data_IF_361854090163
#
_entry.id   IF_361854090163
#
_cell.length_a   1.000
_cell.length_b   1.000
_cell.length_c   1.000
_cell.angle_alpha   90.00
_cell.angle_beta   90.00
_cell.angle_gamma   90.00
#
_symmetry.space_group_name_H-M   'P 1'
#
loop_
_entity.id
_entity.type
_entity.pdbx_description
1 polymer ?
#
# COMPACT_ATOMS: atom_id res chain seq x y z
N UNK A 1 70.84 -8.71 3.03
CA UNK A 1 70.66 -9.48 4.32
C UNK A 1 70.79 -8.79 5.59
N UNK A 2 69.86 -8.70 6.59
CA UNK A 2 69.77 -8.44 7.72
C UNK A 2 68.60 -9.26 8.40
N UNK A 3 68.76 -10.19 9.34
CA UNK A 3 68.25 -11.25 10.95
C UNK A 3 68.02 -9.96 11.74
N UNK A 4 66.87 -10.12 12.19
CA UNK A 4 66.41 -9.66 13.72
C UNK A 4 65.23 -10.68 14.01
N UNK A 5 65.28 -11.48 14.16
CA UNK A 5 65.25 -11.57 15.92
C UNK A 5 64.37 -10.87 16.53
N UNK A 6 63.21 -11.81 17.17
CA UNK A 6 62.56 -12.31 18.28
C UNK A 6 61.86 -11.14 18.97
N UNK A 7 60.78 -10.94 19.67
CA UNK A 7 60.22 -11.17 20.97
C UNK A 7 58.94 -11.90 20.64
N UNK A 8 58.52 -13.01 21.42
CA UNK A 8 57.26 -13.86 21.98
C UNK A 8 56.94 -12.95 23.10
N UNK A 9 56.07 -12.51 23.44
CA UNK A 9 55.53 -12.05 24.58
C UNK A 9 53.70 -12.92 24.66
N UNK A 10 54.02 -13.87 25.61
CA UNK A 10 53.05 -14.99 26.19
C UNK A 10 52.25 -14.26 27.03
N UNK A 11 51.00 -14.11 27.28
CA UNK A 11 50.32 -13.29 28.09
C UNK A 11 48.91 -14.53 28.41
N UNK A 12 49.74 -14.64 29.71
CA UNK A 12 48.75 -16.07 30.15
C UNK A 12 47.77 -15.42 30.91
N UNK A 13 46.37 -15.60 30.85
CA UNK A 13 45.01 -14.88 31.36
C UNK A 13 44.23 -16.14 32.03
N UNK A 14 44.63 -16.16 33.16
CA UNK A 14 44.13 -16.72 33.96
C UNK A 14 42.57 -16.57 34.74
N UNK A 15 41.54 -17.43 34.30
CA UNK A 15 40.29 -16.99 34.62
C UNK A 15 39.75 -17.50 36.15
N UNK A 16 39.52 -16.62 36.62
CA UNK A 16 38.94 -17.33 38.21
C UNK A 16 37.95 -17.08 38.26
N UNK A 17 36.89 -18.72 38.06
CA UNK A 17 35.34 -18.16 38.47
C UNK A 17 35.08 -18.22 40.13
N UNK A 18 35.15 -16.80 40.21
CA UNK A 18 34.29 -16.53 41.56
C UNK A 18 32.28 -16.76 41.31
N UNK A 19 32.46 -18.24 41.99
CA UNK A 19 30.95 -18.07 41.65
C UNK A 19 30.14 -17.64 43.41
N UNK A 20 29.77 -16.69 43.34
CA UNK A 20 29.01 -15.72 44.50
C UNK A 20 27.42 -16.38 44.11
N UNK A 21 26.75 -17.00 45.45
CA UNK A 21 25.73 -17.52 45.48
C UNK A 21 25.03 -16.55 46.05
N UNK A 22 24.22 -15.52 45.27
CA UNK A 22 23.10 -14.93 46.05
C UNK A 22 21.86 -15.71 46.61
N UNK A 23 21.51 -15.47 47.45
CA UNK A 23 20.14 -15.95 47.90
C UNK A 23 18.86 -15.89 46.87
N UNK A 24 17.59 -16.50 47.15
CA UNK A 24 16.60 -16.38 46.65
C UNK A 24 15.91 -15.10 46.96
N UNK A 25 16.33 -13.88 46.42
CA UNK A 25 15.04 -12.91 46.65
C UNK A 25 13.82 -12.85 45.82
N UNK A 26 13.04 -12.86 46.34
CA UNK A 26 11.34 -12.85 45.93
C UNK A 26 11.36 -11.54 45.22
N UNK A 27 12.07 -11.33 44.11
CA UNK A 27 11.55 -10.39 43.20
C UNK A 27 10.18 -10.61 42.28
N UNK A 28 9.78 -9.99 42.57
CA UNK A 28 8.22 -10.35 42.29
C UNK A 28 8.44 -9.46 40.82
N UNK A 29 8.24 -9.87 39.54
CA UNK A 29 8.48 -9.03 38.11
C UNK A 29 7.78 -7.75 37.93
N UNK A 30 8.75 -6.55 38.00
CA UNK A 30 7.62 -5.64 37.58
C UNK A 30 6.70 -5.61 36.57
N UNK A 31 5.23 -5.42 36.97
CA UNK A 31 4.42 -5.58 35.96
C UNK A 31 4.96 -4.26 34.72
N UNK A 32 5.55 -5.15 33.89
CA UNK A 32 5.63 -4.94 32.56
C UNK A 32 4.82 -3.37 31.98
N UNK A 33 5.53 -2.51 32.15
CA UNK A 33 4.37 -1.03 31.54
C UNK A 33 3.48 -1.50 30.33
N UNK A 34 2.39 -0.97 30.40
CA UNK A 34 1.31 -0.42 29.63
C UNK A 34 1.93 -0.47 27.88
N UNK A 35 2.21 -1.22 27.67
CA UNK A 35 2.36 -1.84 26.04
C UNK A 35 1.08 -1.34 25.13
N UNK A 36 1.27 0.25 24.66
CA UNK A 36 0.40 0.33 23.58
C UNK A 36 1.11 -0.28 22.72
N UNK A 37 -0.42 -1.24 22.26
CA UNK A 37 -0.51 -1.70 20.56
C UNK A 37 -0.92 -1.11 19.55
N UNK A 38 -0.69 -1.35 18.45
CA UNK A 38 -1.06 -0.25 17.52
C UNK A 38 -2.08 -1.80 16.87
N UNK A 39 -3.55 -1.61 16.76
CA UNK A 39 -4.41 -2.76 16.04
C UNK A 39 -4.25 -2.40 14.46
N UNK A 40 -3.78 -3.37 13.32
CA UNK A 40 -4.26 -3.91 12.13
C UNK A 40 -5.34 -4.39 11.67
N UNK A 41 -6.29 -3.48 10.52
CA UNK A 41 -7.34 -4.69 10.19
C UNK A 41 -6.64 -4.44 8.29
N UNK A 42 -6.96 -6.12 8.20
CA UNK A 42 -6.16 -6.29 6.21
C UNK A 42 -7.44 -6.63 5.96
N UNK A 43 -8.27 -5.60 5.25
CA UNK A 43 -9.50 -5.67 4.19
C UNK A 43 -9.02 -6.40 2.64
N UNK A 44 -9.48 -7.29 2.07
CA UNK A 44 -9.48 -7.66 0.79
C UNK A 44 -10.84 -8.25 0.54
N UNK A 45 -12.03 -7.50 0.20
CA UNK A 45 -13.13 -8.05 -0.27
C UNK A 45 -13.25 -8.70 -1.35
N UNK A 46 -11.65 -8.67 -2.72
CA UNK A 46 -12.34 -9.54 -3.98
C UNK A 46 -11.75 -11.51 -2.97
N UNK A 47 -10.78 -10.98 -2.68
CA UNK A 47 -10.68 -12.99 -1.46
C UNK A 47 -11.52 -13.08 -0.82
N UNK A 48 -11.57 -12.18 0.35
CA UNK A 48 -12.51 -12.49 1.20
C UNK A 48 -13.32 -11.48 1.70
N UNK A 49 -14.52 -11.66 1.28
CA UNK A 49 -15.41 -10.60 1.23
C UNK A 49 -16.66 -10.42 2.71
N UNK A 50 -16.38 -11.38 3.41
CA UNK A 50 -16.91 -11.37 4.76
C UNK A 50 -15.99 -11.34 5.76
N UNK A 51 -14.95 -11.35 5.88
CA UNK A 51 -14.36 -11.35 6.74
C UNK A 51 -12.79 -9.65 6.67
N UNK A 52 -12.44 -9.24 7.64
CA UNK A 52 -10.93 -9.14 7.43
C UNK A 52 -9.83 -10.47 7.88
N UNK A 53 -8.77 -10.10 7.00
CA UNK A 53 -7.60 -10.68 6.99
C UNK A 53 -6.85 -10.69 8.75
N UNK A 54 -6.54 -11.75 8.98
CA UNK A 54 -5.72 -11.70 10.62
C UNK A 54 -4.72 -11.54 10.01
N UNK A 55 -3.68 -12.20 9.78
CA UNK A 55 -2.49 -11.80 9.82
C UNK A 55 -2.14 -11.48 7.99
N UNK A 56 -0.90 -10.94 7.88
CA UNK A 56 -0.05 -10.75 6.87
C UNK A 56 0.10 -12.19 5.65
N UNK A 57 0.09 -13.27 6.48
CA UNK A 57 0.31 -14.88 5.21
C UNK A 57 -1.58 -15.21 4.81
N UNK A 58 -1.91 -14.21 5.36
CA UNK A 58 -3.19 -14.77 4.82
C UNK A 58 -3.80 -13.97 3.90
N UNK A 59 -3.21 -12.67 3.81
CA UNK A 59 -3.66 -11.80 2.39
C UNK A 59 -2.74 -12.61 0.80
N UNK A 60 -3.36 -13.30 -0.15
CA UNK A 60 -3.04 -14.06 -1.14
C UNK A 60 -2.18 -13.30 -2.09
N UNK A 61 -3.09 -12.23 -2.29
CA UNK A 61 -2.31 -11.14 -3.57
C UNK A 61 -0.65 -10.71 -3.48
N UNK A 62 0.25 -10.99 -3.22
CA UNK A 62 1.35 -10.82 -3.55
C UNK A 62 1.75 -9.88 -3.30
N UNK A 63 1.29 -8.80 -4.39
CA UNK A 63 1.63 -7.12 -3.97
C UNK A 63 0.84 -6.64 -3.36
N UNK A 64 -0.55 -6.45 -3.02
CA UNK A 64 -0.77 -6.02 -1.98
C UNK A 64 -0.25 -6.33 -0.71
N UNK A 65 0.49 -8.01 -0.33
CA UNK A 65 1.02 -8.39 0.71
C UNK A 65 2.13 -7.20 0.50
N UNK A 66 3.21 -7.37 -0.49
CA UNK A 66 4.53 -6.61 -0.09
C UNK A 66 4.09 -5.11 0.34
N UNK A 67 3.48 -4.61 -0.27
CA UNK A 67 2.91 -3.00 0.25
C UNK A 67 2.30 -2.92 1.39
N UNK A 68 1.20 -3.65 2.62
CA UNK A 68 1.07 -3.46 3.26
C UNK A 68 2.66 -4.01 4.47
N UNK A 69 3.16 -5.23 4.05
CA UNK A 69 4.40 -5.63 4.65
C UNK A 69 5.00 -4.61 4.69
N UNK A 70 5.63 -3.85 3.61
CA UNK A 70 6.86 -2.04 4.10
C UNK A 70 5.89 -1.11 4.40
N UNK A 71 4.69 -1.08 4.25
CA UNK A 71 4.31 -0.13 5.24
C UNK A 71 3.95 0.12 6.56
N UNK A 72 3.91 -1.44 6.86
CA UNK A 72 3.69 -1.76 8.44
C UNK A 72 5.11 -1.87 8.73
N UNK A 73 6.15 -2.29 8.60
CA UNK A 73 7.38 -2.47 9.31
C UNK A 73 7.53 -0.79 9.37
N UNK A 74 7.34 -0.11 8.25
CA UNK A 74 7.73 1.61 8.34
C UNK A 74 6.90 2.50 9.29
N UNK A 75 6.14 2.51 9.88
CA UNK A 75 4.93 2.29 10.58
C UNK A 75 5.43 1.97 11.81
N UNK A 76 5.79 0.60 12.10
CA UNK A 76 6.40 0.13 13.73
C UNK A 76 7.77 0.23 14.07
N UNK A 77 8.50 0.88 13.21
CA UNK A 77 9.55 1.54 13.42
C UNK A 77 9.57 2.76 13.77
N UNK A 78 8.50 3.94 13.36
CA UNK A 78 8.63 5.19 13.67
C UNK A 78 7.40 5.23 14.97
N UNK A 79 6.72 4.23 15.74
CA UNK A 79 6.11 3.88 16.49
C UNK A 79 7.17 3.41 17.81
N UNK A 80 8.57 3.26 17.38
CA UNK A 80 9.27 3.59 18.47
C UNK A 80 9.68 2.10 19.21
N UNK A 81 8.71 0.95 18.29
CA UNK A 81 9.19 -0.33 19.36
C UNK A 81 7.62 -1.13 20.13
N UNK A 82 6.65 -0.02 19.78
CA UNK A 82 5.03 -0.54 20.34
C UNK A 82 4.82 -2.05 19.50
N UNK A 83 4.26 -2.68 20.07
CA UNK A 83 4.17 -4.28 19.27
C UNK A 83 2.72 -3.64 18.45
N UNK A 84 3.19 -4.16 17.13
CA UNK A 84 1.65 -4.33 16.02
C UNK A 84 1.15 -5.27 16.64
N UNK A 85 -0.53 -4.96 16.55
CA UNK A 85 -1.44 -6.31 17.14
C UNK A 85 -2.38 -6.67 15.82
N UNK A 86 -2.84 -7.63 15.83
CA UNK A 86 -3.98 -7.78 14.43
C UNK A 86 -5.12 -8.08 15.57
N UNK A 87 -5.31 -8.16 16.40
CA UNK A 87 -6.31 -8.57 17.08
C UNK A 87 -6.99 -7.20 17.86
N UNK A 88 -8.48 -7.44 17.07
CA UNK A 88 -9.18 -6.16 17.24
C UNK A 88 -9.96 -5.82 18.99
N UNK A 89 -9.81 -6.74 19.70
CA UNK A 89 -10.42 -7.19 20.98
C UNK A 89 -9.51 -6.25 22.12
N UNK A 90 -8.14 -5.83 21.85
CA UNK A 90 -7.07 -4.96 22.80
C UNK A 90 -7.24 -3.79 23.08
N UNK A 91 -7.19 -3.54 24.57
CA UNK A 91 -7.51 -2.23 25.19
C UNK A 91 -7.35 -1.01 24.91
N UNK A 92 -6.56 0.07 25.43
CA UNK A 92 -5.97 0.69 25.26
C UNK A 92 -4.99 0.60 23.62
N UNK A 93 -5.16 1.03 22.40
CA UNK A 93 -4.34 1.42 21.59
C UNK A 93 -3.51 2.22 21.03
N UNK A 94 -2.27 2.12 20.62
CA UNK A 94 -1.42 3.10 20.27
C UNK A 94 -2.04 3.68 18.57
N UNK A 95 -2.90 3.67 18.17
CA UNK A 95 -3.77 3.66 16.91
C UNK A 95 -4.56 2.63 16.03
N UNK A 96 -4.90 2.81 14.68
CA UNK A 96 -5.64 2.18 14.05
C UNK A 96 -5.15 1.98 13.07
N UNK A 97 -4.62 0.73 12.42
CA UNK A 97 -4.28 0.76 10.66
C UNK A 97 -5.12 0.01 9.85
N UNK A 98 -5.58 0.36 9.20
CA UNK A 98 -6.81 -0.02 7.86
C UNK A 98 -5.48 -0.30 6.76
N UNK A 99 -5.92 -1.65 5.99
CA UNK A 99 -5.09 -1.60 4.31
C UNK A 99 -6.21 -2.55 3.77
N UNK A 100 -6.73 -1.49 2.42
CA UNK A 100 -8.04 -1.44 1.94
C UNK A 100 -7.17 -2.22 0.22
N UNK A 101 -7.63 -3.60 -0.04
CA UNK A 101 -7.38 -3.50 -1.30
C UNK A 101 -8.72 -3.44 -2.12
N UNK A 102 -8.68 -2.50 -3.09
CA UNK A 102 -9.45 -2.30 -4.43
C UNK A 102 -8.80 -2.67 -5.89
N UNK A 103 -10.20 -3.95 -5.77
CA UNK A 103 -9.21 -4.76 -7.31
C UNK A 103 -9.87 -3.86 -8.57
N UNK A 104 -8.88 -3.83 -9.94
CA UNK A 104 -9.43 -3.27 -11.07
C UNK A 104 -11.44 -3.79 -11.30
N UNK A 105 -11.51 -4.58 -10.97
CA UNK A 105 -12.59 -5.68 -11.50
C UNK A 105 -13.19 -6.09 -10.05
N UNK A 106 -14.71 -6.43 -9.55
CA UNK A 106 -15.24 -7.09 -8.62
C UNK A 106 -14.70 -8.61 -8.65
N UNK A 107 -14.83 -9.19 -8.04
CA UNK A 107 -15.38 -10.82 -8.19
C UNK A 107 -16.52 -11.26 -8.37
N UNK A 108 -17.91 -10.36 -8.90
CA UNK A 108 -18.81 -10.54 -9.42
C UNK A 108 -19.57 -8.75 -9.89
N UNK A 109 -20.70 -8.96 -9.88
CA UNK A 109 -21.50 -8.02 -10.34
C UNK A 109 -21.62 -6.81 -8.95
N UNK A 110 -21.57 -7.46 -8.05
CA UNK A 110 -22.13 -6.95 -6.65
C UNK A 110 -20.99 -5.64 -6.18
N UNK A 111 -20.77 -4.58 -6.45
CA UNK A 111 -19.26 -4.02 -5.69
C UNK A 111 -19.76 -4.12 -4.25
N UNK A 112 -19.34 -4.90 -3.59
CA UNK A 112 -19.01 -4.80 -2.07
C UNK A 112 -18.91 -3.20 -1.42
N UNK A 113 -19.66 -2.96 -0.62
CA UNK A 113 -19.40 -1.63 -0.09
C UNK A 113 -18.47 -1.67 0.94
N UNK A 114 -16.95 -0.46 0.21
CA UNK A 114 -15.96 0.12 0.98
C UNK A 114 -16.53 0.36 2.75
N UNK A 115 -16.17 -0.60 3.62
CA UNK A 115 -16.23 0.57 4.80
C UNK A 115 -14.84 0.92 4.82
N UNK A 116 -14.64 2.23 4.88
CA UNK A 116 -13.78 3.66 4.81
C UNK A 116 -14.47 3.69 6.24
N UNK A 117 -13.40 3.20 7.55
CA UNK A 117 -13.02 3.73 8.71
C UNK A 117 -12.24 5.12 8.83
N UNK A 118 -13.36 6.17 8.71
CA UNK A 118 -13.07 7.36 8.61
C UNK A 118 -12.05 7.35 10.15
N UNK A 119 -10.56 7.87 9.98
CA UNK A 119 -9.76 8.33 10.48
C UNK A 119 -9.78 9.53 11.39
N UNK A 120 -10.87 9.62 12.49
CA UNK A 120 -11.26 11.01 13.03
C UNK A 120 -10.77 10.98 14.51
N UNK A 121 -9.70 11.02 14.97
CA UNK A 121 -9.14 11.53 16.09
C UNK A 121 -9.67 13.03 16.40
N UNK A 122 -10.25 13.60 17.41
CA UNK A 122 -10.53 14.69 18.02
C UNK A 122 -9.26 16.00 18.33
N UNK A 123 -8.36 15.38 18.35
CA UNK A 123 -6.91 16.33 18.52
C UNK A 123 -6.01 16.02 18.03
N UNK A 124 -6.10 15.90 16.50
CA UNK A 124 -4.72 15.64 15.36
C UNK A 124 -3.36 16.44 15.68
N UNK A 125 -2.52 15.91 15.53
CA UNK A 125 -1.69 16.75 15.10
C UNK A 125 -1.09 17.06 13.81
N UNK A 126 -1.27 16.17 13.34
CA UNK A 126 -1.28 16.12 11.38
C UNK A 126 -2.35 15.27 10.89
N UNK A 127 -3.26 15.82 9.97
CA UNK A 127 -4.28 14.96 9.21
C UNK A 127 -3.70 15.73 7.32
N UNK A 128 -3.66 14.36 6.89
CA UNK A 128 -3.38 13.99 5.54
C UNK A 128 -4.20 12.93 4.51
N UNK A 129 -4.56 13.49 3.52
CA UNK A 129 -5.79 13.34 2.60
C UNK A 129 -5.02 12.98 1.22
N UNK A 130 -5.32 11.65 0.99
CA UNK A 130 -5.14 11.63 -0.37
C UNK A 130 -5.94 9.99 -1.16
N UNK A 131 -5.75 9.88 -2.35
CA UNK A 131 -5.86 8.77 -3.05
C UNK A 131 -5.53 7.41 -2.62
N UNK A 132 -4.35 7.63 -2.05
CA UNK A 132 -3.50 6.48 -1.53
C UNK A 132 -3.52 6.13 -0.20
N UNK A 133 -4.07 7.20 0.48
CA UNK A 133 -4.16 7.02 2.26
C UNK A 133 -4.99 8.26 3.09
N UNK A 134 -5.32 8.17 3.77
CA UNK A 134 -6.22 8.57 4.69
C UNK A 134 -5.21 8.57 6.32
N UNK A 135 -4.91 9.31 6.66
CA UNK A 135 -3.91 9.37 7.72
C UNK A 135 -4.10 10.83 8.99
N UNK A 136 -4.34 10.61 10.47
CA UNK A 136 -4.67 11.22 11.19
C UNK A 136 -3.20 10.25 12.24
N UNK A 137 -2.24 11.50 12.42
CA UNK A 137 -1.78 11.15 13.90
C UNK A 137 -1.62 12.45 15.16
N UNK A 138 -1.21 11.86 15.65
CA UNK A 138 -1.70 12.58 17.33
C UNK A 138 -0.54 12.50 18.27
N UNK A 139 0.17 13.26 19.43
CA UNK A 139 0.66 13.05 20.24
C UNK A 139 2.16 13.45 19.70
N UNK A 140 2.97 14.38 20.60
CA UNK A 140 4.48 14.77 20.54
C UNK A 140 5.48 13.80 20.73
N UNK A 141 5.58 12.67 22.03
CA UNK A 141 6.33 12.16 22.43
C UNK A 141 6.13 10.95 21.86
N UNK A 142 4.86 10.60 21.91
CA UNK A 142 4.57 8.82 21.53
C UNK A 142 3.36 9.41 20.37
N UNK A 143 3.64 8.82 19.21
CA UNK A 143 2.77 9.28 17.96
C UNK A 143 1.65 8.13 17.94
N UNK A 144 0.60 8.57 18.11
CA UNK A 144 -0.54 7.20 17.57
C UNK A 144 -0.90 8.08 16.55
N UNK A 145 -0.44 6.83 15.54
CA UNK A 145 -1.57 6.93 13.87
C UNK A 145 -2.56 6.24 13.63
N UNK A 146 -3.43 6.91 13.38
CA UNK A 146 -4.19 6.27 13.13
C UNK A 146 -4.53 6.49 10.99
N UNK A 147 -4.67 5.36 10.24
CA UNK A 147 -4.92 5.61 9.06
C UNK A 147 -5.30 4.20 8.23
N UNK A 148 -5.76 4.72 6.90
CA UNK A 148 -6.25 4.00 6.01
C UNK A 148 -5.92 4.25 5.05
N UNK A 149 -5.07 3.15 4.55
CA UNK A 149 -3.85 2.43 3.42
C UNK A 149 -4.56 2.01 2.16
N UNK A 150 -4.48 2.71 0.93
CA UNK A 150 -5.08 1.99 -0.18
C UNK A 150 -4.56 1.41 -1.14
N UNK A 151 -4.88 -0.03 -1.56
CA UNK A 151 -4.15 -0.20 -2.34
C UNK A 151 -5.05 -0.77 -3.70
N UNK A 152 -5.22 0.51 -4.44
CA UNK A 152 -5.97 0.64 -5.34
C UNK A 152 -5.66 0.29 -6.64
N UNK A 153 -6.25 -0.63 -7.53
CA UNK A 153 -5.92 -1.21 -8.72
C UNK A 153 -6.39 0.23 -9.69
N UNK A 154 -7.09 0.56 -9.64
CA UNK A 154 -7.85 1.68 -10.63
C UNK A 154 -7.33 2.94 -10.26
N UNK A 155 -6.69 3.69 -9.07
CA UNK A 155 -5.64 4.56 -8.62
C UNK A 155 -4.17 4.25 -9.73
N UNK A 156 -3.76 3.17 -9.63
CA UNK A 156 -2.92 2.63 -10.67
C UNK A 156 -3.17 3.40 -11.83
N UNK A 157 -4.05 2.62 -12.26
CA UNK A 157 -4.28 2.92 -13.99
C UNK A 157 -4.54 4.31 -14.18
N UNK A 158 -4.72 5.26 -12.96
CA UNK A 158 -5.34 6.58 -13.06
C UNK A 158 -3.93 6.99 -13.18
N UNK A 159 -3.34 6.49 -12.63
CA UNK A 159 -1.90 7.61 -12.02
C UNK A 159 -1.04 7.90 -13.12
N UNK A 160 -0.96 6.27 -14.00
CA UNK A 160 -0.29 5.84 -15.12
C UNK A 160 -1.35 6.82 -16.22
N UNK A 161 -2.76 6.88 -16.62
CA UNK A 161 -2.68 7.62 -17.58
C UNK A 161 -2.85 9.32 -17.21
N UNK A 162 -2.79 9.47 -16.21
CA UNK A 162 -1.93 11.09 -15.83
C UNK A 162 -0.62 11.67 -16.08
N UNK A 163 0.23 10.47 -16.30
CA UNK A 163 1.67 10.47 -16.38
C UNK A 163 2.10 10.84 -18.07
N UNK A 164 0.33 9.49 -18.32
CA UNK A 164 0.69 9.50 -19.98
C UNK A 164 -0.03 10.90 -20.55
N UNK A 165 -0.12 12.04 -20.02
CA UNK A 165 -0.93 12.93 -20.16
C UNK A 165 -2.64 12.75 -21.08
N UNK A 166 -3.20 11.68 -20.48
CA UNK A 166 -4.50 11.81 -20.83
C UNK A 166 -5.49 12.69 -20.21
N UNK A 167 -6.46 13.65 -21.18
CA UNK A 167 -7.59 14.28 -20.19
C UNK A 167 -8.49 13.44 -19.66
N UNK A 168 -9.73 13.90 -19.40
CA UNK A 168 -10.60 13.48 -18.77
C UNK A 168 -10.48 11.96 -17.53
N UNK A 169 -9.32 12.48 -16.88
CA UNK A 169 -9.22 11.65 -15.89
C UNK A 169 -9.93 10.87 -14.66
N UNK A 170 -11.20 10.08 -14.28
CA UNK A 170 -12.00 10.71 -13.58
C UNK A 170 -11.45 11.17 -11.68
N UNK A 171 -11.26 11.03 -11.10
CA UNK A 171 -10.97 11.75 -9.79
C UNK A 171 -11.06 10.62 -9.12
N UNK A 172 -9.78 9.88 -8.37
CA UNK A 172 -9.69 9.12 -7.34
C UNK A 172 -10.89 8.17 -7.20
N UNK A 173 -10.99 6.86 -7.78
CA UNK A 173 -12.18 5.97 -7.91
C UNK A 173 -12.02 5.09 -6.90
N UNK A 174 -12.54 4.82 -5.63
CA UNK A 174 -12.24 4.16 -4.74
C UNK A 174 -13.52 3.08 -5.28
N UNK A 175 -13.59 2.49 -6.09
CA UNK A 175 -14.74 1.74 -6.47
C UNK A 175 -13.82 0.58 -7.31
N UNK A 176 -13.79 -0.97 -7.35
CA UNK A 176 -13.84 -1.63 -8.48
C UNK A 176 -15.18 -1.71 -9.18
N UNK A 177 -14.88 -1.94 -10.75
CA UNK A 177 -15.76 -2.09 -11.47
C UNK A 177 -16.14 -3.09 -11.37
N UNK A 178 -17.83 -3.02 -11.61
CA UNK A 178 -18.45 -4.31 -11.52
C UNK A 178 -17.82 -5.62 -13.22
N UNK A 179 -17.70 -7.02 -12.97
CA UNK A 179 -17.24 -7.70 -14.18
C UNK A 179 -17.83 -7.40 -15.19
N UNK A 180 -19.08 -7.42 -15.11
CA UNK A 180 -20.04 -7.10 -16.61
C UNK A 180 -19.61 -6.44 -17.37
N UNK A 181 -19.55 -4.86 -16.41
CA UNK A 181 -19.25 -3.99 -17.01
C UNK A 181 -17.39 -3.80 -17.64
N UNK A 182 -16.63 -4.28 -17.07
CA UNK A 182 -15.24 -4.20 -17.56
C UNK A 182 -15.36 -5.28 -18.98
N UNK A 183 -16.13 -6.40 -18.90
CA UNK A 183 -16.01 -7.11 -19.91
C UNK A 183 -16.81 -6.73 -21.50
N UNK A 184 -17.55 -5.53 -21.19
CA UNK A 184 -18.54 -4.81 -22.43
C UNK A 184 -17.85 -3.62 -22.72
N UNK A 185 -16.83 -3.15 -21.46
CA UNK A 185 -16.03 -2.06 -21.96
C UNK A 185 -14.53 -2.56 -23.13
N UNK A 186 -14.43 -4.24 -22.83
CA UNK A 186 -13.14 -4.76 -23.61
C UNK A 186 -13.98 -4.95 -24.77
N UNK A 187 -15.16 -5.64 -24.53
CA UNK A 187 -15.66 -5.63 -26.14
C UNK A 187 -16.18 -4.91 -26.77
N UNK A 188 -16.06 -3.13 -26.16
CA UNK A 188 -16.36 -2.32 -27.16
C UNK A 188 -15.11 -1.76 -27.64
N UNK A 189 -13.92 -1.71 -26.96
CA UNK A 189 -12.94 -1.54 -27.06
C UNK A 189 -12.06 -2.88 -28.43
N UNK A 190 -12.30 -3.59 -28.68
CA UNK A 190 -12.11 -4.83 -29.47
C UNK A 190 -12.55 -4.73 -30.61
N UNK A 191 -13.90 -3.89 -30.67
CA UNK A 191 -14.35 -3.77 -31.70
C UNK A 191 -14.27 -2.39 -32.61
N UNK A 192 -13.92 -1.73 -31.82
CA UNK A 192 -13.82 -0.32 -32.76
C UNK A 192 -12.20 0.09 -32.84
N UNK A 193 -11.15 -0.34 -31.86
CA UNK A 193 -10.05 -0.07 -32.11
C UNK A 193 -9.37 -1.27 -32.71
N UNK A 194 -10.04 -2.82 -32.43
CA UNK A 194 -8.74 -3.59 -32.66
C UNK A 194 -9.43 -4.58 -34.30
N UNK A 195 -10.54 -4.66 -34.45
CA UNK A 195 -11.55 -5.20 -35.25
C UNK A 195 -12.16 -4.35 -36.39
N UNK A 196 -11.97 -3.08 -35.99
CA UNK A 196 -12.08 -2.26 -36.55
C UNK A 196 -11.72 -1.72 -38.20
N UNK A 197 -12.22 -2.28 -39.52
CA UNK A 197 -11.92 -1.50 -40.66
C UNK A 197 -10.86 -0.28 -40.89
N UNK A 198 -10.34 0.05 -41.69
CA UNK A 198 -9.96 1.51 -41.12
C UNK A 198 -10.77 2.39 -41.51
N UNK A 199 -11.23 3.01 -40.59
CA UNK A 199 -12.04 4.11 -40.70
C UNK A 199 -11.97 5.04 -41.88
N UNK A 200 -12.82 5.43 -42.55
CA UNK A 200 -12.54 6.77 -43.82
C UNK A 200 -12.47 7.88 -42.72
N UNK A 201 -12.04 9.27 -42.74
CA UNK A 201 -11.04 9.93 -41.81
C UNK A 201 -11.82 11.22 -41.37
N UNK A 202 -13.33 10.58 -41.48
CA UNK A 202 -14.75 11.64 -40.57
C UNK A 202 -15.11 10.86 -39.81
N UNK A 203 -15.22 10.77 -38.46
CA UNK A 203 -15.73 10.78 -37.10
C UNK A 203 -15.81 9.47 -36.48
N UNK A 204 -14.30 9.19 -36.05
CA UNK A 204 -13.78 8.62 -35.15
C UNK A 204 -14.39 9.23 -33.70
N UNK A 205 -15.67 8.90 -33.10
CA UNK A 205 -15.99 9.17 -32.13
C UNK A 205 -15.15 8.06 -31.18
N UNK A 206 -14.55 8.69 -30.30
CA UNK A 206 -13.74 7.55 -29.19
C UNK A 206 -14.92 6.71 -28.89
N UNK A 207 -14.50 5.69 -28.29
CA UNK A 207 -15.67 4.85 -27.40
C UNK A 207 -15.80 5.61 -25.87
N UNK A 208 -17.57 6.27 -26.51
CA UNK A 208 -17.53 7.68 -25.57
C UNK A 208 -17.81 7.13 -23.70
N UNK A 209 -17.51 6.06 -23.73
CA UNK A 209 -18.20 5.29 -22.36
C UNK A 209 -17.36 4.50 -21.53
N UNK A 210 -15.67 4.74 -22.62
CA UNK A 210 -14.37 3.77 -21.42
C UNK A 210 -13.75 4.52 -20.83
N UNK A 211 -13.44 4.41 -19.51
CA UNK A 211 -12.87 5.23 -18.12
C UNK A 211 -11.19 5.50 -18.82
N UNK A 212 -10.52 6.48 -18.86
CA UNK A 212 -9.36 6.83 -19.31
C UNK A 212 -8.71 6.20 -18.96
N UNK A 213 -8.46 5.57 -17.38
CA UNK A 213 -7.53 4.55 -16.81
C UNK A 213 -7.77 3.31 -17.44
N UNK A 214 -9.09 2.84 -17.59
CA UNK A 214 -9.51 1.06 -18.08
C UNK A 214 -9.08 1.38 -19.94
N UNK A 215 -8.83 2.59 -20.55
CA UNK A 215 -8.80 2.76 -22.02
C UNK A 215 -7.27 2.83 -22.00
N UNK A 216 -6.64 3.19 -21.16
CA UNK A 216 -4.85 3.24 -20.41
C UNK A 216 -4.83 1.61 -20.35
N UNK A 217 -5.53 0.64 -19.84
CA UNK A 217 -5.19 -0.64 -20.14
C UNK A 217 -5.36 -1.37 -21.08
N UNK A 218 -6.54 -1.15 -21.83
CA UNK A 218 -6.57 -1.99 -22.94
C UNK A 218 -5.62 -1.38 -24.15
N UNK A 219 -5.44 -0.13 -24.08
CA UNK A 219 -4.36 0.06 -24.87
C UNK A 219 -2.91 -0.63 -24.67
N UNK A 220 -2.13 -1.00 -23.60
CA UNK A 220 -0.93 -1.48 -22.76
C UNK A 220 -1.68 -2.99 -22.90
N UNK A 221 -2.78 -3.65 -23.28
CA UNK A 221 -2.49 -5.11 -23.31
C UNK A 221 -2.61 -5.75 -24.29
N UNK A 222 -2.23 -6.94 -24.75
CA UNK A 222 -1.70 -7.37 -25.45
C UNK A 222 -3.17 -8.11 -26.44
N UNK A 223 -3.14 -7.94 -27.59
CA UNK A 223 -4.65 -8.20 -28.29
C UNK A 223 -4.23 -9.88 -28.22
N UNK A 224 -5.55 -10.28 -27.50
CA UNK A 224 -5.80 -12.12 -27.63
C UNK A 224 -6.60 -12.76 -28.70
N UNK A 225 -5.73 -13.34 -29.43
CA UNK A 225 -6.40 -14.51 -30.39
C UNK A 225 -7.15 -15.82 -29.99
N UNK A 226 -6.95 -16.31 -28.70
CA UNK A 226 -7.17 -17.41 -28.04
C UNK A 226 -8.11 -17.44 -26.89
N UNK A 227 -9.26 -16.10 -26.47
CA UNK A 227 -10.08 -15.55 -26.08
C UNK A 227 -10.61 -14.46 -25.69
N UNK A 228 -11.22 -13.77 -24.89
CA UNK A 228 -11.40 -12.77 -24.63
C UNK A 228 -10.79 -12.00 -24.37
N UNK A 229 -10.80 -10.74 -25.20
CA UNK A 229 -9.58 -9.58 -24.60
C UNK A 229 -9.55 -9.75 -23.52
N UNK A 230 -11.03 -8.56 -22.58
CA UNK A 230 -10.43 -8.71 -21.26
C UNK A 230 -10.30 -9.69 -20.55
N UNK A 231 -9.49 -10.65 -20.67
CA UNK A 231 -8.62 -11.71 -19.94
C UNK A 231 -7.34 -11.81 -19.92
N UNK A 232 -6.97 -10.81 -21.40
CA UNK A 232 -5.30 -10.80 -21.74
C UNK A 232 -5.23 -8.84 -20.75
N UNK A 233 -6.59 -8.09 -20.85
CA UNK A 233 -6.21 -6.88 -20.05
C UNK A 233 -5.76 -7.35 -18.69
N UNK A 234 -6.61 -8.15 -18.03
CA UNK A 234 -6.62 -8.74 -16.65
C UNK A 234 -5.36 -9.43 -16.10
N UNK A 235 -4.76 -9.76 -17.28
CA UNK A 235 -3.45 -10.58 -16.97
C UNK A 235 -2.40 -9.36 -17.11
N UNK A 236 -2.66 -8.20 -18.20
CA UNK A 236 -1.76 -7.23 -17.97
C UNK A 236 -2.07 -6.28 -16.54
N UNK A 237 -3.32 -6.36 -16.10
CA UNK A 237 -3.43 -5.67 -14.40
C UNK A 237 -2.42 -5.90 -13.31
N UNK A 238 -2.70 -7.44 -13.49
CA UNK A 238 -1.89 -8.31 -12.65
C UNK A 238 -0.47 -7.78 -12.75
N UNK A 239 0.08 -7.75 -13.73
CA UNK A 239 1.49 -7.33 -14.37
C UNK A 239 2.29 -6.14 -13.48
N UNK A 240 1.21 -5.36 -13.77
CA UNK A 240 1.51 -3.53 -13.75
C UNK A 240 1.50 -3.82 -11.85
N UNK A 241 0.54 -4.57 -11.26
CA UNK A 241 0.24 -4.11 -9.82
C UNK A 241 1.08 -4.42 -9.32
N UNK A 242 2.17 -5.78 -9.72
CA UNK A 242 3.01 -6.68 -9.22
C UNK A 242 4.15 -5.25 -9.52
N UNK A 243 4.58 -4.83 -10.54
CA UNK A 243 5.89 -3.87 -10.07
C UNK A 243 5.45 -2.40 -9.69
N UNK A 244 4.38 -1.90 -9.37
CA UNK A 244 3.92 -0.69 -8.89
C UNK A 244 3.94 -1.20 -7.09
N UNK A 245 3.73 -2.45 -6.97
CA UNK A 245 3.93 -2.26 -5.31
C UNK A 245 5.13 -1.77 -4.57
N UNK A 246 6.72 -1.77 -5.21
CA UNK A 246 7.37 -1.40 -4.52
C UNK A 246 7.34 0.21 -4.60
N UNK A 247 6.91 0.86 -5.58
CA UNK A 247 6.46 2.53 -5.45
C UNK A 247 5.49 2.84 -4.95
N UNK A 248 4.38 2.43 -4.83
CA UNK A 248 3.24 2.61 -4.07
C UNK A 248 3.33 2.46 -2.31
N UNK A 249 4.35 1.83 -2.17
CA UNK A 249 4.28 2.08 -0.63
C UNK A 249 5.61 2.45 -0.18
N UNK A 250 6.40 2.39 -1.22
CA UNK A 250 7.93 3.98 -1.10
C UNK A 250 6.81 5.42 -1.04
N UNK A 251 5.83 5.56 -1.50
CA UNK A 251 4.73 6.52 -1.70
C UNK A 251 4.16 6.75 -0.19
N UNK A 252 3.11 6.09 -0.14
CA UNK A 252 2.79 5.84 1.29
C UNK A 252 3.39 6.41 2.41
N UNK A 253 4.64 5.52 2.50
CA UNK A 253 5.97 5.43 3.36
C UNK A 253 6.34 7.17 3.63
N UNK A 254 6.42 7.77 2.25
CA UNK A 254 6.55 9.13 2.48
C UNK A 254 5.63 10.16 3.02
N UNK A 255 4.27 9.52 2.42
CA UNK A 255 3.28 10.46 3.32
C UNK A 255 3.08 10.01 4.23
N UNK A 256 3.72 9.17 4.99
CA UNK A 256 3.50 9.00 6.82
C UNK A 256 4.64 10.09 6.78
N UNK A 257 5.69 9.72 6.46
CA UNK A 257 7.07 11.02 6.77
C UNK A 257 6.34 12.13 6.88
N UNK A 258 6.28 12.70 5.56
CA UNK A 258 5.37 13.75 5.64
C UNK A 258 4.74 14.55 7.11
N UNK A 259 3.74 13.34 7.49
CA UNK A 259 2.96 13.81 8.67
C UNK A 259 3.52 14.21 9.90
N UNK A 260 4.37 12.75 9.65
CA UNK A 260 5.60 12.83 11.00
C UNK A 260 6.10 14.53 11.06
N UNK A 261 7.31 14.67 9.94
CA UNK A 261 7.57 16.15 9.91
C UNK A 261 6.66 16.94 10.35
N UNK A 262 6.06 17.31 9.39
CA UNK A 262 5.28 18.60 9.53
C UNK A 262 4.09 18.55 10.20
N UNK A 263 3.96 18.07 11.80
CA UNK A 263 2.88 18.73 12.04
C UNK A 263 1.97 19.60 12.65
N UNK A 264 0.87 19.74 13.33
CA UNK A 264 -0.10 20.82 13.27
C UNK A 264 -0.61 21.13 11.73
N UNK A 265 -0.36 20.34 10.77
CA UNK A 265 -0.60 20.46 9.54
C UNK A 265 -1.48 19.81 8.53
N UNK A 266 -2.37 20.32 7.96
CA UNK A 266 -3.35 19.55 7.03
C UNK A 266 -2.84 19.35 5.60
N UNK A 267 -2.77 18.19 5.28
CA UNK A 267 -2.26 17.68 3.86
C UNK A 267 -3.12 16.98 2.67
N UNK A 268 -2.91 17.34 1.93
CA UNK A 268 -4.36 17.15 0.96
C UNK A 268 -3.79 16.70 -0.63
N UNK A 269 -3.58 15.43 -1.12
CA UNK A 269 -2.87 15.78 -2.33
C UNK A 269 -4.18 14.98 -2.96
N UNK A 270 -4.24 15.42 -4.32
CA UNK A 270 -5.94 14.73 -5.11
C UNK A 270 -4.99 13.93 -6.67
N UNK A 271 -3.76 14.09 -6.52
CA UNK A 271 -3.25 12.99 -7.71
C UNK A 271 -1.79 13.14 -7.80
N UNK A 272 -1.38 12.11 -8.50
CA UNK A 272 0.08 11.82 -8.46
C UNK A 272 1.00 12.79 -9.01
N UNK A 273 0.61 13.63 -9.34
CA UNK A 273 1.49 15.37 -9.89
C UNK A 273 1.34 15.63 -8.13
N UNK A 274 1.02 15.97 -7.11
CA UNK A 274 1.01 16.81 -6.01
C UNK A 274 2.02 15.81 -5.03
N UNK A 275 2.32 14.67 -5.34
CA UNK A 275 3.75 14.21 -4.49
C UNK A 275 4.79 14.64 -5.06
N UNK A 276 5.02 15.32 -5.64
CA UNK A 276 6.45 14.97 -6.70
C UNK A 276 7.61 15.48 -5.56
N UNK A 277 7.49 16.42 -4.56
CA UNK A 277 7.89 16.82 -3.39
C UNK A 277 8.42 15.53 -2.42
N UNK A 278 7.60 14.56 -2.42
CA UNK A 278 7.66 13.51 -1.48
C UNK A 278 8.45 12.13 -2.46
N UNK A 279 8.07 11.95 -3.50
CA UNK A 279 8.73 10.73 -4.61
C UNK A 279 8.94 11.29 -5.68
N UNK A 280 9.51 10.92 -6.84
CA UNK A 280 9.99 10.87 -8.23
C UNK A 280 8.85 10.24 -9.33
N UNK A 281 7.52 10.32 -9.60
CA UNK A 281 7.00 9.80 -10.28
C UNK A 281 6.98 9.60 -11.51
N UNK A 282 8.26 10.42 -12.24
CA UNK A 282 9.13 9.97 -13.66
C UNK A 282 9.40 8.81 -13.53
N UNK A 283 10.23 8.55 -12.63
CA UNK A 283 11.05 7.26 -12.23
C UNK A 283 9.85 5.95 -12.48
N UNK A 284 8.63 5.89 -12.44
CA UNK A 284 7.62 4.76 -12.40
C UNK A 284 7.09 5.33 -13.82
N UNK A 285 7.61 4.07 -14.07
CA UNK A 285 7.43 3.87 -15.80
C UNK A 285 6.46 1.91 -15.51
N UNK A 286 5.28 1.80 -15.69
CA UNK A 286 5.17 -0.11 -15.48
C UNK A 286 4.48 -0.46 -16.44
N UNK A 287 4.77 0.11 -18.45
CA UNK A 287 4.84 -0.32 -19.21
C UNK A 287 5.87 -1.81 -19.46
#
# INVERSE_FOLDING_TARGET
>A
MAVRAISVLFVLLIVIALSIAAAPGNSQPLQSGNSQSAQVQIIDKYTSPNSAIQSLQGVSNPAFRAFVSKVLEHVQDRLGGHTITFDVNTGATAGTLHFVRIAVVSSGDRIPANETAAAVPTENYCLLHSPWAEIAISGTQTPRISGTFFWNERQILQDQAILANLTDVPSAPREALPRSLFEQFAQEYANNEILGKPAEPSTVQRPQYIPADVLWLFRHSPQSTFGPFSTAADATMRKIAQRAAGFYAELVVGLVDQCLKFPAVRHEYNSILDVRGIIHPETYDVK
#
